data_IF_369071761944
#
_entry.id   IF_369071761944
#
_cell.length_a   1.000
_cell.length_b   1.000
_cell.length_c   1.000
_cell.angle_alpha   90.00
_cell.angle_beta   90.00
_cell.angle_gamma   90.00
#
_symmetry.space_group_name_H-M   'P 1'
#
loop_
_entity.id
_entity.type
_entity.pdbx_description
1 polymer ?
#
# COMPACT_ATOMS: atom_id res chain seq x y z
N UNK A 1 15.70 6.38 0.83
CA UNK A 1 14.61 5.61 0.74
C UNK A 1 13.10 5.87 0.14
N UNK A 2 12.45 4.97 -0.90
CA UNK A 2 10.97 5.35 -0.91
C UNK A 2 10.53 4.29 -0.72
N UNK A 3 8.58 4.35 -0.73
CA UNK A 3 7.88 3.45 -0.96
C UNK A 3 7.17 3.32 -2.78
N UNK A 4 6.80 1.91 -2.86
CA UNK A 4 5.87 1.77 -3.93
C UNK A 4 4.76 1.08 -3.28
N UNK A 5 3.32 1.71 -3.79
CA UNK A 5 2.64 1.51 -3.97
C UNK A 5 1.72 1.12 -4.94
N UNK A 6 0.57 -0.25 -4.70
CA UNK A 6 0.07 -0.70 -5.85
C UNK A 6 -1.44 -1.08 -5.39
N UNK A 7 -2.26 -1.02 -5.73
CA UNK A 7 -3.86 -1.58 -5.64
C UNK A 7 -4.10 -2.79 -6.04
N UNK A 8 -2.90 -3.53 -6.58
CA UNK A 8 -3.10 -4.85 -6.74
C UNK A 8 -1.99 -5.82 -6.11
N UNK A 9 -1.91 -6.44 -4.69
CA UNK A 9 -1.42 -7.08 -4.24
C UNK A 9 -0.89 -8.45 -4.27
N UNK A 10 -1.37 -8.71 -5.24
CA UNK A 10 -0.42 -9.90 -6.44
C UNK A 10 0.86 -9.25 -6.68
N UNK A 11 0.15 -8.55 -7.70
CA UNK A 11 1.56 -7.35 -8.67
C UNK A 11 2.53 -7.25 -7.43
N UNK A 12 1.95 -6.62 -6.33
CA UNK A 12 3.53 -6.29 -5.55
C UNK A 12 4.11 -7.26 -4.82
N UNK A 13 3.80 -8.63 -4.60
CA UNK A 13 4.08 -9.89 -4.41
C UNK A 13 4.87 -10.40 -5.62
N UNK A 14 4.62 -10.31 -6.73
CA UNK A 14 5.75 -10.81 -7.56
C UNK A 14 6.90 -9.63 -7.79
N UNK A 15 6.76 -8.53 -7.80
CA UNK A 15 7.84 -7.12 -7.71
C UNK A 15 8.30 -7.52 -6.32
N UNK A 16 7.83 -7.87 -5.42
CA UNK A 16 8.76 -8.10 -4.41
C UNK A 16 9.41 -9.85 -4.64
N UNK A 17 9.30 -10.89 -5.13
CA UNK A 17 9.76 -11.92 -5.70
C UNK A 17 10.69 -11.53 -6.92
N UNK A 18 10.30 -10.90 -7.66
CA UNK A 18 11.77 -10.67 -8.87
C UNK A 18 12.92 -10.07 -8.30
N UNK A 19 13.71 -11.24 -9.07
CA UNK A 19 15.04 -11.28 -8.50
C UNK A 19 16.14 -10.20 -9.24
N UNK A 20 15.79 -9.50 -10.20
CA UNK A 20 16.14 -8.79 -10.96
C UNK A 20 16.23 -7.06 -10.40
N UNK A 21 15.00 -7.22 -9.28
CA UNK A 21 14.78 -6.26 -8.78
C UNK A 21 15.45 -6.37 -7.49
N UNK A 22 15.82 -7.49 -6.49
CA UNK A 22 16.40 -7.79 -5.62
C UNK A 22 17.18 -6.48 -5.23
N UNK A 23 18.00 -5.65 -5.86
CA UNK A 23 19.07 -4.42 -5.52
C UNK A 23 17.89 -3.30 -5.11
N UNK A 24 16.45 -3.68 -5.15
CA UNK A 24 16.09 -2.34 -4.49
C UNK A 24 15.74 -2.64 -2.65
N UNK A 25 15.92 -4.31 -1.98
CA UNK A 25 15.50 -4.44 -1.43
C UNK A 25 14.43 -4.48 -0.35
N UNK A 26 13.68 -4.90 -1.66
CA UNK A 26 11.65 -4.78 -1.33
C UNK A 26 11.53 -5.43 -0.24
N UNK A 27 10.72 -4.51 0.98
CA UNK A 27 10.20 -4.98 1.98
C UNK A 27 9.11 -4.33 1.89
N UNK A 28 7.78 -5.65 1.94
CA UNK A 28 6.53 -5.41 2.07
C UNK A 28 6.16 -5.12 3.46
N UNK A 29 5.55 -3.86 3.47
CA UNK A 29 4.68 -3.21 4.76
C UNK A 29 3.54 -3.51 4.77
N UNK A 30 2.71 -3.53 3.77
CA UNK A 30 1.16 -3.89 3.56
C UNK A 30 0.98 -5.03 2.61
N UNK A 31 -0.30 -5.10 2.37
CA UNK A 31 -0.53 -5.88 1.12
C UNK A 31 -0.52 -5.53 -0.16
N UNK A 32 -0.88 -3.41 0.00
CA UNK A 32 -0.48 -2.78 -1.01
C UNK A 32 1.04 -1.89 -0.76
N UNK A 33 1.38 -1.87 -0.20
CA UNK A 33 2.85 -1.22 0.03
C UNK A 33 4.16 -2.02 0.52
N UNK A 34 5.23 -1.53 -0.54
CA UNK A 34 6.53 -1.91 -0.43
C UNK A 34 7.25 -0.83 -0.13
N UNK A 35 8.48 -1.51 0.91
CA UNK A 35 9.42 -0.14 0.70
C UNK A 35 10.60 -0.68 -0.17
N UNK A 36 11.14 0.63 -0.36
CA UNK A 36 13.26 0.07 -0.98
C UNK A 36 13.84 0.87 0.06
N UNK A 37 14.50 0.33 -0.39
CA UNK A 37 16.33 1.10 -0.09
C UNK A 37 16.75 2.25 -0.78
N UNK A 38 16.51 2.09 -2.24
CA UNK A 38 17.05 2.97 -3.01
C UNK A 38 15.85 4.66 -2.84
N UNK A 39 16.45 5.64 -3.36
CA UNK A 39 15.37 6.64 -3.84
C UNK A 39 14.53 6.55 -4.98
N UNK A 40 13.34 7.40 -4.94
CA UNK A 40 12.18 7.22 -5.59
C UNK A 40 12.93 7.49 -7.40
N UNK A 41 13.94 7.81 -7.59
CA UNK A 41 14.59 7.91 -9.09
C UNK A 41 14.95 6.62 -9.70
N UNK A 42 16.00 6.43 -8.55
CA UNK A 42 16.37 4.90 -8.66
C UNK A 42 15.36 3.94 -8.92
N UNK A 43 14.59 3.83 -7.78
CA UNK A 43 13.38 2.31 -7.84
C UNK A 43 12.64 2.92 -8.88
N UNK A 44 12.32 4.22 -9.46
CA UNK A 44 11.84 4.88 -11.05
C UNK A 44 12.37 3.70 -12.08
N UNK A 45 13.26 3.74 -12.06
CA UNK A 45 14.56 3.63 -13.26
C UNK A 45 14.39 1.60 -13.37
N UNK A 46 14.43 1.32 -12.21
CA UNK A 46 14.56 0.01 -12.02
C UNK A 46 13.96 -0.79 -12.45
N UNK A 47 12.69 -0.39 -11.84
CA UNK A 47 11.14 -1.16 -12.20
C UNK A 47 10.90 -0.62 -13.64
N UNK A 48 11.23 0.41 -14.15
CA UNK A 48 11.07 0.62 -15.79
C UNK A 48 11.99 0.08 -16.48
N UNK A 49 13.04 -0.45 -16.27
CA UNK A 49 13.89 -1.31 -16.72
C UNK A 49 13.37 -2.96 -16.30
N UNK A 50 12.83 -3.51 -15.27
CA UNK A 50 12.14 -4.46 -15.66
C UNK A 50 10.62 -5.08 -16.11
N UNK A 51 10.08 -3.72 -16.90
CA UNK A 51 9.22 -3.65 -17.60
C UNK A 51 7.79 -3.13 -17.01
N UNK A 52 8.15 -2.93 -15.90
CA UNK A 52 6.89 -2.21 -14.88
C UNK A 52 6.49 -0.23 -15.42
N UNK A 53 5.36 -0.31 -15.28
CA UNK A 53 5.09 1.31 -15.61
C UNK A 53 5.06 1.84 -14.56
N UNK A 54 5.80 2.63 -13.76
CA UNK A 54 5.58 3.43 -12.20
C UNK A 54 5.43 4.58 -12.59
N UNK A 55 4.72 5.83 -11.80
CA UNK A 55 4.44 6.97 -11.79
C UNK A 55 5.13 7.66 -10.58
N UNK A 56 5.53 8.94 -10.89
CA UNK A 56 6.03 9.28 -9.68
C UNK A 56 4.30 10.13 -8.65
N UNK A 57 4.55 9.89 -7.71
CA UNK A 57 3.31 10.92 -6.85
C UNK A 57 4.03 12.10 -6.56
N UNK A 58 3.30 12.74 -5.91
CA UNK A 58 3.44 14.61 -5.72
C UNK A 58 4.45 14.76 -4.44
N UNK A 59 3.96 13.37 -3.94
CA UNK A 59 5.26 13.03 -2.56
C UNK A 59 6.58 12.92 -2.48
N UNK A 60 7.30 12.91 -3.64
CA UNK A 60 8.31 12.53 -4.69
C UNK A 60 8.72 11.03 -4.04
N UNK A 61 8.68 10.28 -2.58
CA UNK A 61 8.89 9.50 -1.86
C UNK A 61 8.11 8.29 -2.45
N UNK A 62 6.94 8.60 -2.75
CA UNK A 62 6.14 7.29 -3.23
C UNK A 62 5.92 7.15 -4.70
N UNK A 63 5.74 5.91 -5.19
CA UNK A 63 6.05 5.36 -6.73
C UNK A 63 4.41 4.67 -6.53
N UNK A 64 3.76 5.18 -7.66
CA UNK A 64 1.92 3.89 -7.82
C UNK A 64 2.71 3.02 -9.04
N UNK A 65 2.61 2.09 -8.82
CA UNK A 65 2.77 0.76 -9.92
C UNK A 65 0.95 0.41 -10.40
N UNK A 66 0.65 0.65 -11.69
CA UNK A 66 -0.47 -0.36 -12.11
C UNK A 66 -0.29 -1.32 -13.19
N UNK A 67 -1.30 -2.33 -13.32
CA UNK A 67 -0.76 -3.55 -14.19
C UNK A 67 -1.17 -2.66 -15.69
N UNK A 68 -0.12 -3.53 -16.88
CA UNK A 68 -0.42 -2.94 -18.15
C UNK A 68 -0.91 -3.52 -18.24
N UNK A 69 -2.50 -3.87 -19.07
CA UNK A 69 -3.39 -4.52 -19.38
C UNK A 69 -2.15 -5.24 -20.97
N UNK A 70 -2.01 -5.89 -21.42
CA UNK A 70 -1.89 -6.32 -22.59
C UNK A 70 -2.99 -6.59 -23.11
N UNK A 71 -4.08 -6.02 -24.85
CA UNK A 71 -5.49 -5.92 -24.08
C UNK A 71 -6.10 -7.57 -24.70
N UNK A 72 -5.46 -8.51 -24.05
CA UNK A 72 -5.84 -9.94 -24.92
C UNK A 72 -6.33 -11.14 -23.90
N UNK A 73 -5.92 -10.68 -22.31
CA UNK A 73 -6.82 -11.81 -21.62
C UNK A 73 -7.94 -11.68 -20.23
N UNK A 74 -8.70 -11.63 -20.87
CA UNK A 74 -10.25 -11.22 -19.75
C UNK A 74 -10.95 -12.61 -19.30
N UNK A 75 -10.64 -12.50 -18.36
CA UNK A 75 -11.47 -14.15 -17.87
C UNK A 75 -11.93 -13.03 -16.67
N UNK A 76 -13.20 -12.88 -16.39
CA UNK A 76 -14.08 -11.89 -14.91
C UNK A 76 -13.83 -12.59 -14.21
N UNK A 77 -12.88 -12.14 -13.40
CA UNK A 77 -13.21 -12.72 -11.73
C UNK A 77 -13.93 -11.90 -11.05
N UNK A 78 -15.49 -12.12 -10.17
CA UNK A 78 -16.22 -11.49 -9.36
C UNK A 78 -16.04 -10.92 -8.33
N UNK A 79 -14.15 -10.86 -7.98
CA UNK A 79 -13.50 -10.24 -6.88
C UNK A 79 -13.66 -8.94 -6.66
N UNK A 80 -13.31 -8.53 -7.87
CA UNK A 80 -12.69 -6.88 -7.89
C UNK A 80 -14.18 -5.70 -7.53
N UNK A 81 -15.45 -6.45 -7.46
CA UNK A 81 -16.42 -5.19 -7.04
C UNK A 81 -17.06 -4.86 -5.80
N UNK A 82 -16.10 -6.13 -5.28
CA UNK A 82 -16.95 -5.88 -3.79
C UNK A 82 -15.62 -5.30 -2.73
N UNK A 83 -14.36 -4.75 -3.73
CA UNK A 83 -12.89 -4.35 -2.89
C UNK A 83 -13.02 -2.88 -3.38
N UNK A 84 -14.03 -3.04 -4.80
CA UNK A 84 -13.84 -0.94 -5.41
C UNK A 84 -15.12 -0.73 -4.38
N UNK A 85 -15.95 -1.26 -3.60
CA UNK A 85 -17.51 -0.63 -3.07
C UNK A 85 -16.61 0.14 -1.29
N UNK A 86 -15.49 -1.30 -1.17
CA UNK A 86 -15.13 -1.27 0.45
C UNK A 86 -13.65 0.35 0.23
N UNK A 87 -12.93 0.62 -0.74
CA UNK A 87 -12.44 1.11 -0.82
C UNK A 87 -13.04 2.69 -1.09
N UNK A 88 -14.49 2.62 -1.77
CA UNK A 88 -14.78 4.42 -1.99
C UNK A 88 -15.08 4.46 -0.68
N UNK A 89 -15.70 3.68 0.30
CA UNK A 89 -15.88 4.04 1.72
C UNK A 89 -14.47 4.29 2.71
N UNK A 90 -13.55 3.86 2.32
CA UNK A 90 -12.49 4.24 2.89
C UNK A 90 -11.79 5.48 2.61
N UNK A 91 -11.53 5.82 1.22
CA UNK A 91 -11.79 7.03 0.93
C UNK A 91 -12.50 8.34 1.35
N UNK A 92 -13.46 8.38 1.25
CA UNK A 92 -14.84 8.71 2.14
C UNK A 92 -14.81 9.18 3.64
N UNK A 93 -13.61 8.22 4.23
CA UNK A 93 -13.38 8.63 5.59
C UNK A 93 -12.17 8.81 5.61
N UNK A 94 -10.88 9.17 4.59
CA UNK A 94 -9.39 9.77 4.65
C UNK A 94 -9.63 10.99 4.56
N UNK A 95 -11.14 11.87 4.67
CA UNK A 95 -11.05 13.63 5.10
C UNK A 95 -10.17 13.83 7.01
N UNK A 96 -9.98 12.67 7.33
CA UNK A 96 -9.68 12.87 8.62
C UNK A 96 -8.05 13.53 8.58
N UNK A 97 -8.31 14.52 9.52
CA UNK A 97 -6.35 15.17 9.92
C UNK A 97 -5.45 14.55 10.68
N UNK A 98 -4.74 14.02 10.02
CA UNK A 98 -3.91 13.12 10.74
C UNK A 98 -3.51 13.31 12.32
N UNK A 99 -3.25 14.70 12.62
CA UNK A 99 -3.06 15.22 14.19
C UNK A 99 -4.39 14.69 14.96
N UNK A 100 -6.27 14.87 14.19
CA UNK A 100 -6.80 14.39 14.93
C UNK A 100 -6.96 12.91 15.51
N UNK A 101 -6.40 11.78 14.46
CA UNK A 101 -5.99 10.64 14.57
C UNK A 101 -5.41 10.24 15.58
N UNK A 102 -4.06 10.98 15.59
CA UNK A 102 -2.86 10.84 16.27
C UNK A 102 -3.35 11.07 17.97
N UNK A 103 -3.78 12.00 18.25
CA UNK A 103 -4.62 12.55 19.53
C UNK A 103 -5.76 11.30 19.68
N UNK A 104 -6.29 10.94 19.06
CA UNK A 104 -7.76 9.58 19.39
C UNK A 104 -6.89 8.09 20.06
N UNK A 105 -5.84 8.07 19.19
CA UNK A 105 -4.79 7.01 19.67
C UNK A 105 -4.28 7.01 20.67
N UNK A 106 -3.64 8.24 21.45
CA UNK A 106 -3.09 8.64 22.53
C UNK A 106 -4.12 8.46 23.96
N UNK A 107 -5.21 9.24 23.57
CA UNK A 107 -6.77 8.84 24.48
C UNK A 107 -7.47 7.37 24.62
N UNK A 108 -7.28 6.90 23.60
CA UNK A 108 -7.60 5.47 23.80
C UNK A 108 -6.36 4.58 24.57
N UNK A 109 -5.19 4.68 23.93
CA UNK A 109 -4.08 3.70 25.20
C UNK A 109 -3.91 4.19 26.68
N UNK A 110 -4.34 5.70 26.73
CA UNK A 110 -4.41 5.90 28.35
C UNK A 110 -5.55 5.81 29.11
N UNK A 111 -6.97 4.99 28.49
CA UNK A 111 -8.09 4.82 29.11
C UNK A 111 -7.51 3.51 30.12
N UNK A 112 -7.63 3.76 31.90
CA UNK A 112 -7.47 2.79 32.67
C UNK A 112 -8.63 1.58 32.38
N UNK A 113 -7.77 0.47 32.19
CA UNK A 113 -8.25 -1.33 32.05
C UNK A 113 -9.70 -0.86 33.47
N UNK A 114 -10.52 -1.29 32.94
CA UNK A 114 -11.78 -1.48 33.90
C UNK A 114 -11.73 -2.43 34.55
N UNK A 115 -11.66 -2.09 35.62
CA UNK A 115 -11.92 -3.29 36.69
C UNK A 115 -12.83 -4.03 36.66
N UNK A 116 -12.67 -5.60 36.70
CA UNK A 116 -13.72 -6.52 36.23
C UNK A 116 -14.45 -6.54 38.04
N UNK A 117 -15.01 -6.17 38.18
CA UNK A 117 -16.12 -6.17 39.58
C UNK A 117 -16.82 -7.37 39.58
N UNK A 118 -16.13 -8.82 39.95
CA UNK A 118 -17.08 -9.94 40.35
C UNK A 118 -17.61 -9.29 41.53
N UNK A 119 -19.06 -9.63 41.42
CA UNK A 119 -20.49 -9.48 42.44
C UNK A 119 -20.83 -10.83 42.88
N UNK A 120 -20.59 -11.59 43.49
CA UNK A 120 -20.48 -12.88 43.69
C UNK A 120 -22.60 -13.12 43.75
#
# INVERSE_FOLDING_TARGET
MCCVVCDQPALLAEVAAHRRLSALQPRRLAPTVLASALPAGQTLAALREAGYFPVPTEQGETVALAETRRPADQRPGMEHSAARKSQARQRAAAGADPVAVARRLVETRTAPRPKASRRG
#
